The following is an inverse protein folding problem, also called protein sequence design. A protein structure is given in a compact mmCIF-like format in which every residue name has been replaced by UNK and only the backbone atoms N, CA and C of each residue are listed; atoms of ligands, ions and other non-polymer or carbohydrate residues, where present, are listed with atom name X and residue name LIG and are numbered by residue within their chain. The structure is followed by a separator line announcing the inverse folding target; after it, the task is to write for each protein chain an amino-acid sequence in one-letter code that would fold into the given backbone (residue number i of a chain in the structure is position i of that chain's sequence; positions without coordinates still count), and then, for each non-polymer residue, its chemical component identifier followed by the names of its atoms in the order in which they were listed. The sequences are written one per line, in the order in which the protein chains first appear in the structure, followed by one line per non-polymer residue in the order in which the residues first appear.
data_IF_769841066730
#
_entry.id   IF_769841066730
#
_cell.length_a   1.000
_cell.length_b   1.000
_cell.length_c   1.000
_cell.angle_alpha   90.00
_cell.angle_beta   90.00
_cell.angle_gamma   90.00
#
_symmetry.space_group_name_H-M   'P 1'
#
loop_
_entity.id
_entity.type
_entity.pdbx_description
1 polymer ?
#
# COMPACT_ATOMS: atom_id res chain seq x y z
N UNK A 1 -12.27 -12.72 6.79
CA UNK A 1 -10.84 -12.43 5.94
C UNK A 1 -9.85 -13.12 6.09
N UNK A 2 -9.31 -13.73 4.98
CA UNK A 2 -8.23 -14.65 5.08
C UNK A 2 -6.91 -13.32 4.82
N UNK A 3 -6.17 -13.22 5.59
CA UNK A 3 -4.56 -12.59 4.64
C UNK A 3 -3.52 -13.66 4.95
N UNK A 4 -2.73 -13.25 3.67
CA UNK A 4 -1.80 -14.55 3.09
C UNK A 4 -0.69 -14.09 1.82
N UNK A 5 0.29 -13.87 2.87
CA UNK A 5 1.12 -13.54 1.69
C UNK A 5 1.25 -14.71 0.22
N UNK A 6 1.08 -13.35 -1.08
CA UNK A 6 0.92 -14.22 -2.47
C UNK A 6 2.06 -14.08 -3.11
N UNK A 7 2.16 -15.10 -4.07
CA UNK A 7 3.70 -15.40 -5.06
C UNK A 7 3.00 -14.51 -6.34
N UNK A 8 1.78 -13.58 -6.41
CA UNK A 8 1.59 -12.98 -7.88
C UNK A 8 1.27 -13.79 -8.87
N UNK A 9 1.18 -15.29 -8.13
CA UNK A 9 0.91 -15.88 -10.09
C UNK A 9 -0.96 -16.30 -10.04
N UNK A 10 -2.19 -15.88 -9.27
CA UNK A 10 -3.33 -15.80 -9.39
C UNK A 10 -3.67 -14.87 -10.37
N UNK A 11 -4.83 -15.45 -11.29
CA UNK A 11 -5.40 -14.44 -12.37
C UNK A 11 -6.36 -13.53 -11.63
N UNK A 12 -6.69 -13.86 -10.31
CA UNK A 12 -7.67 -12.72 -10.31
C UNK A 12 -6.44 -11.73 -9.09
N UNK A 13 -5.30 -11.79 -9.15
CA UNK A 13 -4.47 -10.98 -8.44
C UNK A 13 -3.89 -10.30 -9.46
N UNK A 14 -3.53 -10.40 -10.81
CA UNK A 14 -3.02 -10.14 -11.99
C UNK A 14 -4.23 -9.15 -12.09
N UNK A 15 -5.37 -9.62 -12.42
CA UNK A 15 -7.01 -8.59 -12.60
C UNK A 15 -6.82 -7.04 -11.80
N UNK A 16 -6.59 -8.03 -10.44
CA UNK A 16 -6.82 -6.42 -9.31
C UNK A 16 -5.73 -5.48 -9.49
N UNK A 17 -4.64 -5.94 -9.64
CA UNK A 17 -3.35 -5.25 -9.72
C UNK A 17 -3.63 -4.08 -11.08
N UNK A 18 -3.63 -5.11 -12.67
CA UNK A 18 -4.23 -3.99 -13.45
C UNK A 18 -5.24 -2.73 -13.18
N UNK A 19 -6.14 -3.22 -12.42
CA UNK A 19 -7.29 -2.72 -12.22
C UNK A 19 -6.70 -1.32 -11.70
N UNK A 20 -5.84 -1.78 -10.20
CA UNK A 20 -5.05 -0.58 -9.86
C UNK A 20 -4.58 0.36 -10.48
N UNK A 21 -3.76 -0.01 -11.39
CA UNK A 21 -3.12 0.67 -12.60
C UNK A 21 -4.10 1.17 -13.41
N UNK A 22 -5.04 1.11 -13.44
CA UNK A 22 -5.85 2.08 -14.56
C UNK A 22 -6.55 2.79 -14.14
N UNK A 23 -6.64 2.50 -12.79
CA UNK A 23 -6.97 4.20 -11.63
C UNK A 23 -6.18 4.63 -11.47
N UNK A 24 -5.07 4.51 -11.15
CA UNK A 24 -4.14 5.43 -11.17
C UNK A 24 -4.05 6.51 -12.33
N UNK A 25 -3.91 5.71 -13.58
CA UNK A 25 -3.65 6.45 -14.72
C UNK A 25 -4.74 7.16 -15.09
N UNK A 26 -6.02 7.04 -14.91
CA UNK A 26 -7.70 7.70 -15.17
C UNK A 26 -7.26 9.05 -14.06
N UNK A 27 -6.66 8.80 -12.66
CA UNK A 27 -6.84 10.07 -11.79
C UNK A 27 -5.47 10.74 -11.62
N UNK A 28 -4.27 10.51 -11.94
CA UNK A 28 -3.03 11.10 -11.89
C UNK A 28 -2.74 11.46 -13.06
N UNK A 29 -1.32 12.43 -13.12
CA UNK A 29 -0.57 12.45 -14.72
C UNK A 29 -0.10 11.19 -14.32
N UNK A 30 0.63 10.76 -15.74
CA UNK A 30 1.23 9.30 -15.86
C UNK A 30 2.98 9.62 -15.16
N UNK A 31 3.22 10.77 -14.81
CA UNK A 31 4.73 11.05 -14.44
C UNK A 31 4.38 10.87 -13.11
N UNK A 32 3.43 11.12 -11.96
CA UNK A 32 2.93 10.94 -10.81
C UNK A 32 2.62 9.56 -10.32
N UNK A 33 2.74 8.45 -11.27
CA UNK A 33 2.50 7.04 -11.19
C UNK A 33 3.10 6.40 -11.25
N UNK A 34 3.32 6.00 -9.51
CA UNK A 34 4.61 5.15 -8.69
C UNK A 34 4.07 3.74 -8.55
N UNK A 35 2.44 3.18 -8.92
CA UNK A 35 2.76 2.04 -8.57
C UNK A 35 3.37 0.94 -9.21
N UNK A 36 3.39 -0.40 -8.37
CA UNK A 36 4.29 -1.30 -9.36
C UNK A 36 3.52 -2.18 -10.13
N UNK A 37 3.88 -2.68 -11.08
CA UNK A 37 3.61 -3.87 -12.35
C UNK A 37 3.73 -4.99 -11.20
N UNK A 38 3.31 -6.12 -11.57
CA UNK A 38 3.73 -7.61 -11.06
C UNK A 38 4.67 -8.03 -11.09
N UNK A 39 5.77 -7.72 -12.27
CA UNK A 39 7.16 -8.31 -11.74
C UNK A 39 8.31 -7.44 -10.84
N UNK A 40 7.88 -6.11 -10.62
CA UNK A 40 8.52 -5.40 -10.08
C UNK A 40 8.01 -5.56 -8.45
N UNK A 41 6.46 -6.39 -8.28
CA UNK A 41 6.16 -6.78 -7.02
C UNK A 41 6.62 -7.84 -6.46
N UNK A 42 7.31 -8.55 -7.03
CA UNK A 42 8.27 -10.23 -7.60
C UNK A 42 9.65 -9.77 -7.15
N UNK A 43 10.19 -8.69 -6.67
CA UNK A 43 11.50 -8.58 -6.48
C UNK A 43 11.73 -8.97 -5.02
N UNK A 44 13.37 -9.33 -4.52
CA UNK A 44 13.50 -9.01 -3.05
C UNK A 44 13.23 -7.75 -2.83
N UNK A 45 13.11 -8.33 -1.56
CA UNK A 45 12.62 -6.56 -0.61
C UNK A 45 11.35 -6.55 -0.69
N UNK A 46 10.24 -6.80 -1.13
CA UNK A 46 8.68 -6.48 -1.55
C UNK A 46 8.54 -8.18 -0.98
N UNK A 47 7.15 -8.00 -0.16
CA UNK A 47 6.44 -8.77 0.82
C UNK A 47 4.99 -8.42 -0.08
N UNK A 48 4.45 -8.84 -0.61
CA UNK A 48 3.44 -9.11 -0.88
C UNK A 48 1.94 -9.80 -0.51
N UNK A 49 0.99 -8.90 -0.07
CA UNK A 49 -0.06 -10.08 0.62
C UNK A 49 -1.68 -9.42 -0.12
N UNK A 50 -2.43 -10.87 0.36
CA UNK A 50 -3.92 -10.81 -0.17
C UNK A 50 -4.51 -10.81 1.14
N UNK A 51 -5.94 -10.44 0.09
CA UNK A 51 -6.74 -10.59 0.98
C UNK A 51 -8.24 -11.55 0.89
N UNK A 52 -8.59 -12.67 1.05
CA UNK A 52 -9.84 -13.27 0.53
C UNK A 52 -10.65 -13.94 1.41
N UNK A 53 -11.53 -13.65 1.04
CA UNK A 53 -13.17 -14.35 1.60
C UNK A 53 -13.90 -15.49 1.04
N UNK A 54 -13.16 -16.57 1.18
CA UNK A 54 -13.33 -17.82 0.42
C UNK A 54 -12.96 -17.73 -0.71
N UNK A 55 -13.22 -17.84 -1.78
CA UNK A 55 -12.45 -17.70 -3.27
C UNK A 55 -12.58 -16.59 -3.81
N UNK A 56 -13.38 -15.20 -2.95
CA UNK A 56 -13.00 -14.22 -3.40
C UNK A 56 -11.44 -13.41 -3.28
N UNK A 57 -10.91 -12.67 -4.06
CA UNK A 57 -9.97 -11.73 -3.43
C UNK A 57 -10.60 -10.60 -3.19
N UNK A 58 -10.37 -9.92 -1.99
CA UNK A 58 -11.05 -8.63 -1.71
C UNK A 58 -10.29 -7.14 -1.94
N UNK A 59 -8.84 -7.61 -1.49
CA UNK A 59 -7.38 -6.83 -2.10
C UNK A 59 -6.20 -7.26 -1.53
N UNK A 60 -5.47 -5.89 -1.71
CA UNK A 60 -4.14 -6.47 -1.45
C UNK A 60 -3.45 -5.17 -1.14
N UNK A 61 -1.83 -5.49 -0.81
CA UNK A 61 -1.10 -4.76 -0.28
C UNK A 61 0.30 -4.93 -0.13
N UNK A 62 1.18 -4.31 -0.11
CA UNK A 62 2.95 -4.93 -0.18
C UNK A 62 3.60 -3.71 0.67
N UNK A 63 4.72 -3.97 1.06
CA UNK A 63 5.63 -3.72 1.90
C UNK A 63 6.62 -3.98 1.37
N UNK A 64 7.66 -2.50 1.14
CA UNK A 64 9.11 -2.68 0.58
C UNK A 64 10.44 -1.84 1.26
N UNK A 65 11.20 -3.19 1.83
CA UNK A 65 11.93 -2.98 2.22
C UNK A 65 13.07 -1.44 1.95
N UNK A 66 13.16 -0.76 2.56
CA UNK A 66 13.79 0.80 2.43
C UNK A 66 15.38 0.39 3.25
N UNK A 67 15.30 0.13 4.05
CA UNK A 67 16.56 -0.03 4.99
C UNK A 67 16.78 -0.75 6.04
N UNK A 68 16.95 -1.42 6.91
CA UNK A 68 17.02 -2.22 8.12
C UNK A 68 15.66 -1.73 9.06
N UNK A 69 15.39 -0.68 9.31
CA UNK A 69 14.47 0.45 9.78
C UNK A 69 13.24 0.93 9.17
N UNK A 70 13.11 1.25 7.94
CA UNK A 70 12.42 1.79 6.86
C UNK A 70 11.68 0.71 6.31
N UNK A 71 10.50 0.88 5.99
CA UNK A 71 9.57 -0.18 4.83
C UNK A 71 8.68 1.08 4.69
N UNK A 72 8.47 1.04 2.79
CA UNK A 72 7.23 1.80 2.48
C UNK A 72 6.41 1.43 1.76
N UNK A 73 4.90 1.21 2.40
CA UNK A 73 3.44 0.62 1.79
C UNK A 73 3.46 0.79 0.66
N UNK A 74 3.35 0.22 -0.36
CA UNK A 74 2.64 0.05 -1.39
C UNK A 74 1.27 -1.07 -2.06
N UNK A 75 0.77 -0.30 -3.23
CA UNK A 75 -0.36 -0.96 -3.91
C UNK A 75 -1.13 -1.69 -3.29
N UNK A 76 -1.79 -0.81 -1.70
CA UNK A 76 -3.17 -1.10 -1.22
C UNK A 76 -3.51 -0.84 -1.97
N UNK A 77 -5.03 -1.77 -2.54
CA UNK A 77 -5.63 -1.77 -3.43
C UNK A 77 -7.19 -2.33 -2.36
N UNK A 78 -8.23 -2.12 -2.70
CA UNK A 78 -9.39 -3.04 -2.12
C UNK A 78 -10.44 -2.82 -3.78
N UNK A 79 -10.80 -4.05 -3.86
CA UNK A 79 -11.55 -4.45 -5.34
C UNK A 79 -12.68 -3.51 -5.33
N UNK A 80 -13.04 -2.88 -6.33
CA UNK A 80 -14.26 -1.83 -6.76
C UNK A 80 -15.17 -2.35 -5.96
N UNK A 81 -15.68 -4.05 -5.92
CA UNK A 81 -16.97 -4.64 -5.62
C UNK A 81 -16.42 -4.73 -4.42
N UNK A 82 -15.65 -4.79 -3.16
CA UNK A 82 -15.31 -4.79 -1.70
C UNK A 82 -15.50 -3.77 -1.02
N UNK A 83 -15.31 -2.46 -1.55
CA UNK A 83 -15.04 -1.12 -0.92
C UNK A 83 -16.16 -0.95 0.57
N UNK A 84 -15.64 -0.50 0.89
CA UNK A 84 -16.16 -0.01 2.38
C UNK A 84 -16.86 -1.07 3.18
N UNK A 85 -16.02 -2.47 3.31
CA UNK A 85 -15.89 -3.43 3.98
C UNK A 85 -15.14 -3.65 4.94
N UNK A 86 -14.14 -2.89 4.82
CA UNK A 86 -12.89 -2.29 6.10
C UNK A 86 -11.78 -3.18 5.28
N UNK A 87 -11.65 -3.71 4.49
CA UNK A 87 -10.92 -4.52 3.80
C UNK A 87 -9.55 -3.64 3.44
N UNK A 88 -9.56 -2.56 3.57
CA UNK A 88 -8.18 -1.36 3.32
C UNK A 88 -7.71 -1.37 5.08
N UNK A 89 -8.36 -1.31 6.14
CA UNK A 89 -8.40 -1.38 7.41
C UNK A 89 -7.90 -2.49 7.84
N UNK A 90 -8.31 -3.39 7.54
CA UNK A 90 -7.53 -4.64 8.06
C UNK A 90 -5.80 -4.94 7.21
N UNK A 91 -6.28 -4.66 6.07
CA UNK A 91 -4.73 -5.09 5.54
C UNK A 91 -3.63 -4.38 5.99
N UNK A 92 -4.31 -2.70 6.30
CA UNK A 92 -3.10 -1.45 7.14
C UNK A 92 -2.79 -2.44 8.33
N UNK A 93 -3.86 -2.42 9.19
CA UNK A 93 -3.30 -3.31 10.15
C UNK A 93 -2.54 -4.26 10.49
N UNK A 94 -3.16 -5.03 9.60
CA UNK A 94 -1.72 -6.58 9.15
C UNK A 94 -0.38 -6.04 9.26
N UNK A 95 -0.58 -5.02 7.84
CA UNK A 95 0.89 -4.68 7.69
C UNK A 95 1.59 -3.96 9.09
N UNK A 96 0.79 -3.01 9.44
CA UNK A 96 1.45 -1.82 10.60
C UNK A 96 1.92 -3.06 12.00
N UNK A 97 1.12 -3.88 12.57
CA UNK A 97 1.48 -5.30 12.84
C UNK A 97 2.97 -6.09 12.19
N UNK A 98 2.57 -6.39 11.12
CA UNK A 98 3.95 -7.06 10.61
C UNK A 98 5.37 -6.05 10.78
N UNK A 99 4.82 -4.81 10.28
CA UNK A 99 5.87 -4.00 10.06
C UNK A 99 7.15 -3.82 11.95
N UNK A 100 5.89 -3.88 13.01
CA UNK A 100 6.42 -4.23 14.38
C UNK A 100 7.23 -5.28 14.75
N UNK A 101 6.80 -6.79 14.50
CA UNK A 101 7.05 -7.94 14.25
C UNK A 101 8.60 -7.80 14.08
N UNK A 102 8.70 -7.50 12.35
CA UNK A 102 10.27 -7.23 12.13
C UNK A 102 11.51 -6.26 12.42
N UNK A 103 10.84 -5.26 13.15
CA UNK A 103 11.58 -4.25 14.23
C UNK A 103 11.70 -3.34 13.64
N UNK A 104 10.80 -2.93 12.51
CA UNK A 104 11.29 -1.40 11.84
C UNK A 104 10.62 -0.40 13.13
N UNK A 105 10.87 0.47 12.16
CA UNK A 105 10.64 1.85 13.31
C UNK A 105 10.06 2.88 12.69
N UNK A 106 9.76 2.54 10.68
CA UNK A 106 8.79 3.76 10.33
C UNK A 106 8.44 2.96 8.88
N UNK A 107 6.99 3.52 9.05
CA UNK A 107 6.64 3.18 7.70
C UNK A 107 6.41 4.24 7.27
N UNK A 108 6.32 4.46 5.59
CA UNK A 108 5.94 5.73 4.30
C UNK A 108 5.60 4.99 3.36
N UNK A 109 4.55 5.75 2.89
CA UNK A 109 4.16 5.83 1.68
C UNK A 109 3.67 6.62 1.00
N UNK A 110 3.17 7.15 -0.37
CA UNK A 110 2.88 7.98 -1.72
C UNK A 110 1.92 7.21 -1.96
N UNK A 111 0.58 8.82 -1.73
CA UNK A 111 -0.36 8.52 -2.64
C UNK A 111 -0.45 9.84 -3.19
N UNK A 112 -1.80 9.80 -4.14
CA UNK A 112 -2.09 11.17 -5.04
C UNK A 112 -2.66 12.07 -4.00
N UNK A 113 -2.83 13.10 -4.52
CA UNK A 113 -3.59 14.31 -3.96
C UNK A 113 -4.68 14.56 -4.52
N UNK A 114 -5.05 13.83 -5.71
CA UNK A 114 -6.66 14.59 -6.19
C UNK A 114 -7.95 13.51 -5.37
N UNK A 115 -9.00 14.38 -4.83
CA UNK A 115 -10.04 13.72 -4.55
C UNK A 115 -10.20 12.75 -4.32
N UNK A 116 -9.85 11.62 -5.57
CA UNK A 116 -10.16 10.70 -5.41
C UNK A 116 -9.29 9.47 -4.04
N UNK A 117 -8.12 10.09 -4.20
CA UNK A 117 -7.66 9.78 -2.91
C UNK A 117 -7.76 9.97 -1.43
N UNK A 118 -9.07 10.71 -1.22
CA UNK A 118 -9.27 11.66 0.61
C UNK A 118 -9.46 10.03 1.00
N UNK A 119 -10.20 8.94 0.80
CA UNK A 119 -10.63 8.51 1.34
C UNK A 119 -9.51 7.58 2.25
N UNK A 120 -8.06 7.20 1.36
CA UNK A 120 -7.11 6.53 1.76
C UNK A 120 -6.34 7.31 2.72
N UNK A 121 -6.22 8.97 2.07
CA UNK A 121 -5.42 9.87 3.02
C UNK A 121 -6.41 9.40 4.20
N UNK A 122 -7.74 9.96 4.68
CA UNK A 122 -8.34 10.16 6.33
C UNK A 122 -8.46 8.36 6.30
N UNK A 123 -7.76 7.65 5.71
CA UNK A 123 -7.60 5.75 6.32
C UNK A 123 -6.31 5.87 7.63
N UNK A 124 -5.24 6.39 6.62
CA UNK A 124 -4.09 6.69 6.53
C UNK A 124 -3.80 7.46 7.98
N UNK A 125 -4.14 8.92 7.97
CA UNK A 125 -4.29 9.21 9.60
C UNK A 125 -5.29 8.56 10.54
N UNK A 126 -6.40 8.07 10.40
CA UNK A 126 -7.07 7.35 11.82
C UNK A 126 -5.81 6.49 12.24
N UNK A 127 -5.24 6.13 11.45
CA UNK A 127 -4.20 4.86 12.21
C UNK A 127 -2.86 5.41 12.31
N UNK A 128 -2.77 7.09 12.54
CA UNK A 128 -1.85 7.81 12.91
C UNK A 128 -0.54 8.15 12.05
N UNK A 129 -0.98 8.23 10.60
CA UNK A 129 0.23 8.47 10.04
C UNK A 129 0.28 10.23 9.72
N UNK A 130 0.98 10.96 9.33
CA UNK A 130 1.40 11.84 9.08
C UNK A 130 1.98 12.70 7.67
N UNK A 131 1.75 13.58 7.25
CA UNK A 131 2.28 14.75 5.70
C UNK A 131 3.68 14.13 6.17
N UNK A 132 4.38 13.92 5.55
CA UNK A 132 5.83 14.32 6.18
C UNK A 132 6.52 14.57 4.43
N UNK A 133 8.00 15.32 4.49
CA UNK A 133 8.52 14.74 3.13
C UNK A 133 8.94 13.73 2.61
N UNK A 134 8.84 14.25 0.84
CA UNK A 134 9.22 12.93 0.04
C UNK A 134 10.59 12.15 0.63
N UNK A 135 10.23 10.99 0.53
CA UNK A 135 11.64 9.90 1.47
C UNK A 135 12.05 8.91 -0.19
N UNK A 136 12.97 8.29 0.11
CA UNK A 136 13.52 7.28 -0.76
C UNK A 136 14.23 8.02 -2.25
N UNK A 137 14.13 8.13 -3.10
CA UNK A 137 13.90 8.17 -4.57
C UNK A 137 13.21 9.42 -4.90
N UNK A 138 11.99 9.68 -4.27
CA UNK A 138 10.70 10.71 -4.65
C UNK A 138 11.16 11.86 -4.38
N UNK A 139 10.70 12.46 -5.14
CA UNK A 139 10.80 14.04 -5.93
C UNK A 139 9.75 14.78 -5.53
N UNK A 140 9.42 15.77 -4.61
CA UNK A 140 8.42 16.84 -4.74
C UNK A 140 7.64 16.59 -5.99
N UNK A 141 5.69 16.49 -5.85
CA UNK A 141 5.42 16.32 -7.18
C UNK A 141 3.75 16.83 -6.29
N UNK A 142 3.21 17.69 -6.89
CA UNK A 142 2.30 18.73 -6.61
C UNK A 142 0.81 17.43 -6.94
N UNK A 143 1.01 16.43 -7.54
CA UNK A 143 0.13 15.28 -7.62
C UNK A 143 0.80 14.17 -6.75
N UNK A 144 1.50 14.44 -5.76
CA UNK A 144 1.69 13.34 -4.51
C UNK A 144 1.74 13.90 -3.05
N UNK A 145 0.87 13.08 -2.33
CA UNK A 145 1.11 13.49 -0.61
C UNK A 145 2.16 12.22 -0.39
N UNK A 146 3.48 12.61 0.69
CA UNK A 146 3.48 11.96 1.43
C UNK A 146 3.59 11.44 2.96
N UNK A 147 3.21 10.15 3.48
CA UNK A 147 2.86 10.28 4.91
C UNK A 147 3.58 9.46 5.90
N UNK A 148 4.24 9.34 6.47
CA UNK A 148 4.84 8.75 7.66
C UNK A 148 4.20 8.25 9.11
N UNK A 149 4.30 6.92 9.55
CA UNK A 149 4.18 6.82 10.84
C UNK A 149 5.30 5.88 11.47
N UNK A 150 5.71 6.51 12.72
CA UNK A 150 6.78 6.50 13.19
C UNK A 150 6.33 5.01 14.22
N UNK A 151 6.67 3.75 14.49
CA UNK A 151 6.49 2.84 15.15
C UNK A 151 7.05 2.50 16.50
N UNK A 152 7.75 3.61 16.86
CA UNK A 152 7.99 3.75 18.02
C UNK A 152 9.10 2.51 18.13
N UNK A 153 10.15 2.77 19.49
CA UNK A 153 11.25 1.70 19.85
C UNK A 153 10.78 0.76 20.61
N UNK A 154 10.48 -0.25 19.99
CA UNK A 154 10.62 -1.78 20.71
C UNK A 154 11.73 -1.75 21.91
N UNK A 155 11.27 -1.00 23.45
CA UNK A 155 12.01 -1.46 24.34
C UNK A 155 11.93 -2.74 24.79
#
# INVERSE_FOLDING_TARGET
MRIEIDNLTHPKVAKLLQEHLDDMYATSPADSVHALCLEKLRKPGITFWTTWQQQELLGCGALKTLSAQNAEIKSMRTARQHLRKGVASKMLEYIILEAKVRGLQRLSLETGSQPYFQPAIKLYKAYGFEFCEPFADYKFDPSSKFMTLVLGSTN
#
